data_IF_058263852399
#
_entry.id   IF_058263852399
#
_cell.length_a   1.000
_cell.length_b   1.000
_cell.length_c   1.000
_cell.angle_alpha   90.00
_cell.angle_beta   90.00
_cell.angle_gamma   90.00
#
_symmetry.space_group_name_H-M   'P 1'
#
loop_
_entity.id
_entity.type
_entity.pdbx_description
1 polymer ?
#
# COMPACT_ATOMS: atom_id res chain seq x y z
N UNK A 1 -4.04 -7.53 36.50
CA UNK A 1 -5.05 -7.17 36.15
C UNK A 1 -6.28 -7.77 35.86
N UNK A 2 -7.39 -7.68 36.24
CA UNK A 2 -8.84 -8.57 37.03
C UNK A 2 -9.01 -8.36 35.09
N UNK A 3 -9.39 -9.64 34.36
CA UNK A 3 -10.14 -9.74 33.66
C UNK A 3 -11.17 -8.94 33.31
N UNK A 4 -11.38 -7.77 31.96
CA UNK A 4 -12.96 -7.28 32.22
C UNK A 4 -14.14 -8.44 31.70
N UNK A 5 -14.74 -8.33 32.35
CA UNK A 5 -16.63 -9.58 32.56
C UNK A 5 -17.09 -8.87 31.06
N UNK A 6 -17.04 -9.28 30.31
CA UNK A 6 -18.29 -8.96 29.14
C UNK A 6 -19.62 -9.44 29.23
N UNK A 7 -20.55 -8.63 29.36
CA UNK A 7 -21.96 -8.74 29.34
C UNK A 7 -22.45 -9.81 28.10
N UNK A 8 -23.38 -10.15 27.52
CA UNK A 8 -24.05 -10.66 27.06
C UNK A 8 -23.83 -10.33 25.32
N UNK A 9 -24.62 -9.06 25.15
CA UNK A 9 -24.10 -8.33 24.10
C UNK A 9 -22.89 -7.93 23.65
N UNK A 10 -21.76 -7.66 24.87
CA UNK A 10 -20.79 -7.38 24.43
C UNK A 10 -19.98 -8.96 23.87
N UNK A 11 -20.25 -9.76 24.33
CA UNK A 11 -19.86 -11.40 23.24
C UNK A 11 -20.47 -11.58 22.30
N UNK A 12 -21.36 -11.07 21.90
CA UNK A 12 -22.40 -11.25 20.60
C UNK A 12 -21.17 -10.03 19.43
N UNK A 13 -20.94 -8.77 20.16
CA UNK A 13 -20.47 -7.84 19.39
C UNK A 13 -19.47 -8.34 19.07
N UNK A 14 -18.29 -8.94 19.65
CA UNK A 14 -17.09 -9.38 19.63
C UNK A 14 -16.66 -10.36 18.58
N UNK A 15 -17.96 -11.57 18.75
CA UNK A 15 -18.19 -12.89 17.77
C UNK A 15 -18.38 -12.04 16.03
N UNK A 16 -19.05 -10.89 16.13
CA UNK A 16 -19.29 -10.13 14.83
C UNK A 16 -18.64 -9.38 14.26
N UNK A 17 -17.73 -8.69 15.35
CA UNK A 17 -16.50 -8.55 15.18
C UNK A 17 -15.37 -8.85 14.58
N UNK A 18 -15.33 -9.96 14.72
CA UNK A 18 -14.39 -11.16 14.44
C UNK A 18 -14.86 -12.00 12.82
N UNK A 19 -15.64 -12.02 13.23
CA UNK A 19 -16.60 -12.10 12.06
C UNK A 19 -16.08 -11.40 11.05
N UNK A 20 -16.31 -10.04 10.72
CA UNK A 20 -15.61 -9.34 9.92
C UNK A 20 -14.30 -9.54 9.60
N UNK A 21 -13.60 -9.32 10.62
CA UNK A 21 -12.16 -9.32 10.76
C UNK A 21 -11.42 -10.62 9.88
N UNK A 22 -12.04 -11.84 10.20
CA UNK A 22 -12.16 -12.95 9.38
C UNK A 22 -12.17 -13.11 7.86
N UNK A 23 -13.15 -12.68 7.44
CA UNK A 23 -13.55 -12.05 5.93
C UNK A 23 -12.94 -10.67 5.13
N UNK A 24 -11.98 -10.12 6.43
CA UNK A 24 -11.74 -9.20 5.48
C UNK A 24 -12.28 -8.07 5.50
N UNK A 25 -13.54 -7.33 6.21
CA UNK A 25 -14.19 -6.39 6.22
C UNK A 25 -13.51 -5.59 7.68
N UNK A 26 -12.43 -4.84 7.08
CA UNK A 26 -12.10 -4.35 8.31
C UNK A 26 -12.59 -3.24 9.01
N UNK A 27 -12.89 -2.08 7.77
CA UNK A 27 -14.27 -1.57 8.37
C UNK A 27 -14.95 -1.61 9.23
N UNK A 28 -15.60 -2.24 8.90
CA UNK A 28 -16.86 -3.40 9.75
C UNK A 28 -16.53 -3.38 11.02
N UNK A 29 -15.56 -4.70 11.46
CA UNK A 29 -14.60 -4.83 11.96
C UNK A 29 -14.19 -3.86 12.85
N UNK A 30 -13.72 -2.88 12.79
CA UNK A 30 -13.34 -1.75 13.53
C UNK A 30 -14.22 -0.98 13.87
N UNK A 31 -15.43 -0.72 13.29
CA UNK A 31 -16.55 0.19 14.16
C UNK A 31 -17.07 -0.36 15.24
N UNK A 32 -16.97 -1.81 15.38
CA UNK A 32 -17.27 -2.49 16.36
C UNK A 32 -16.44 -2.53 17.76
N UNK A 33 -15.66 -3.23 16.83
CA UNK A 33 -13.83 -3.26 17.77
C UNK A 33 -13.64 -1.80 18.74
N UNK A 34 -13.95 -0.79 18.03
CA UNK A 34 -13.64 0.67 18.85
C UNK A 34 -14.73 0.78 19.86
N UNK A 35 -16.10 0.34 20.05
CA UNK A 35 -17.14 0.36 20.71
C UNK A 35 -16.90 -0.58 21.93
N UNK A 36 -16.36 -1.90 21.72
CA UNK A 36 -15.69 -2.88 22.81
C UNK A 36 -14.50 -2.18 23.60
N UNK A 37 -13.45 -1.44 22.50
CA UNK A 37 -12.37 -0.88 23.33
C UNK A 37 -12.77 -0.25 24.38
N UNK A 38 -13.94 0.98 24.14
CA UNK A 38 -13.88 1.75 25.16
C UNK A 38 -14.79 1.45 26.43
N UNK A 39 -14.96 -0.18 26.23
CA UNK A 39 -15.32 -0.86 28.15
C UNK A 39 -13.76 -1.66 27.92
N UNK A 40 -13.26 -2.58 27.38
CA UNK A 40 -12.37 -3.11 27.80
C UNK A 40 -10.86 -2.78 26.86
N UNK A 41 -10.19 -1.61 27.14
CA UNK A 41 -8.71 -1.34 26.39
C UNK A 41 -7.31 -2.31 26.57
N UNK A 42 -8.21 -3.18 27.90
CA UNK A 42 -6.59 -3.64 27.80
C UNK A 42 -6.54 -5.54 27.40
N UNK A 43 -7.46 -5.59 27.05
CA UNK A 43 -7.41 -7.01 25.91
C UNK A 43 -6.89 -7.20 24.92
N UNK A 44 -5.79 -7.76 25.03
CA UNK A 44 -4.36 -7.88 24.25
C UNK A 44 -4.88 -8.52 22.42
N UNK A 45 -5.68 -9.19 22.50
CA UNK A 45 -6.48 -9.71 21.21
C UNK A 45 -7.10 -8.79 20.58
N UNK A 46 -7.73 -7.43 21.11
CA UNK A 46 -8.68 -6.68 20.65
C UNK A 46 -7.83 -5.72 20.28
N UNK A 47 -6.53 -5.13 20.57
CA UNK A 47 -5.81 -4.51 20.53
C UNK A 47 -4.79 -4.86 19.30
N UNK A 48 -4.52 -6.14 19.45
CA UNK A 48 -3.92 -6.24 17.95
C UNK A 48 -5.02 -6.40 16.51
N UNK A 49 -5.78 -7.07 16.71
CA UNK A 49 -6.52 -6.76 15.74
C UNK A 49 -7.32 -5.58 15.62
N UNK A 50 -7.57 -4.33 16.28
CA UNK A 50 -7.74 -3.21 16.27
C UNK A 50 -6.41 -2.29 15.71
N UNK A 51 -4.85 -2.59 16.11
CA UNK A 51 -3.81 -2.15 15.29
C UNK A 51 -3.78 -2.18 13.64
N UNK A 52 -4.13 -4.06 13.43
CA UNK A 52 -4.57 -4.10 12.05
C UNK A 52 -5.22 -3.72 10.95
N UNK A 53 -6.74 -3.38 11.73
CA UNK A 53 -7.64 -2.14 11.11
C UNK A 53 -7.62 -1.33 10.84
N UNK A 54 -6.89 -0.97 11.89
CA UNK A 54 -6.41 0.60 11.85
C UNK A 54 -5.58 0.87 10.81
N UNK A 55 -4.55 0.05 10.73
CA UNK A 55 -3.63 -0.04 9.52
C UNK A 55 -4.13 0.16 8.34
N UNK A 56 -5.03 -1.14 8.09
CA UNK A 56 -5.84 -1.11 6.98
C UNK A 56 -6.56 0.19 6.21
N UNK A 57 -7.71 0.55 7.07
CA UNK A 57 -8.22 1.23 6.93
C UNK A 57 -8.17 2.64 6.97
N UNK A 58 -7.10 3.28 7.68
CA UNK A 58 -6.48 4.56 7.83
C UNK A 58 -5.22 4.74 7.15
N UNK A 59 -4.69 3.74 6.34
CA UNK A 59 -3.10 4.14 6.39
C UNK A 59 -2.09 4.24 7.20
N UNK A 60 -2.92 4.97 8.69
CA UNK A 60 -1.88 5.37 9.50
C UNK A 60 -1.04 4.24 10.42
N UNK A 61 0.09 4.11 9.79
CA UNK A 61 1.08 3.26 10.79
C UNK A 61 1.27 3.43 11.66
N UNK A 62 1.12 5.10 12.28
CA UNK A 62 1.84 5.49 13.56
C UNK A 62 0.24 5.68 14.59
N UNK A 63 -0.97 5.50 13.76
CA UNK A 63 -2.14 4.34 15.13
C UNK A 63 -1.71 3.42 15.49
N UNK A 64 -1.86 2.62 13.86
CA UNK A 64 -1.72 1.16 14.33
C UNK A 64 -1.02 1.13 15.41
N UNK A 65 0.42 1.31 15.54
CA UNK A 65 1.41 1.00 16.87
C UNK A 65 1.05 1.42 18.28
N UNK A 66 0.10 2.48 18.50
CA UNK A 66 -0.56 2.58 19.61
C UNK A 66 -0.74 1.01 20.01
N UNK A 67 -1.79 0.93 19.51
CA UNK A 67 -2.70 -1.01 19.28
C UNK A 67 -1.42 -1.98 19.65
N UNK A 68 -0.60 -2.02 18.85
CA UNK A 68 0.51 -3.18 18.50
C UNK A 68 1.31 -2.99 19.94
N UNK A 69 1.46 -1.83 20.59
CA UNK A 69 2.57 -1.81 21.35
C UNK A 69 1.65 -2.47 22.64
N UNK A 70 0.37 -1.95 23.03
CA UNK A 70 -0.30 -2.40 24.07
C UNK A 70 -0.54 -3.99 24.05
N UNK A 71 -0.57 -4.57 22.88
CA UNK A 71 -0.73 -6.03 22.72
C UNK A 71 0.22 -6.62 23.07
N UNK A 72 1.57 -5.93 22.36
CA UNK A 72 3.03 -6.68 22.40
C UNK A 72 3.49 -6.60 24.01
N UNK A 73 3.24 -5.46 24.91
CA UNK A 73 3.71 -5.11 26.09
C UNK A 73 2.71 -5.89 26.98
N UNK A 74 1.95 -6.69 26.27
CA UNK A 74 1.01 -7.76 27.73
C UNK A 74 1.36 -9.28 26.92
N UNK A 75 2.40 -9.38 25.87
CA UNK A 75 2.87 -10.77 25.66
C UNK A 75 2.14 -11.16 24.67
N UNK A 76 1.35 -10.38 23.65
CA UNK A 76 0.77 -11.09 22.07
C UNK A 76 1.70 -11.45 21.30
N UNK A 77 2.06 -12.73 20.90
CA UNK A 77 2.99 -13.22 19.85
C UNK A 77 2.81 -12.20 18.87
N UNK A 78 1.82 -12.32 17.85
CA UNK A 78 1.79 -11.53 16.53
C UNK A 78 2.09 -10.03 16.57
N UNK A 79 1.70 -9.11 17.88
CA UNK A 79 1.99 -7.95 18.20
C UNK A 79 3.23 -7.26 18.39
N UNK A 80 4.55 -8.39 18.22
CA UNK A 80 5.96 -8.37 18.75
C UNK A 80 6.32 -7.93 17.15
N UNK A 81 6.20 -9.03 16.21
CA UNK A 81 6.56 -8.79 14.67
C UNK A 81 5.61 -7.51 14.42
N UNK A 82 4.67 -6.97 14.45
CA UNK A 82 3.66 -6.07 13.87
C UNK A 82 4.41 -4.75 14.46
N UNK A 83 4.52 -4.51 15.43
CA UNK A 83 5.66 -3.66 15.80
C UNK A 83 7.02 -3.51 15.66
N UNK A 84 7.44 -4.26 15.65
CA UNK A 84 8.91 -4.46 15.10
C UNK A 84 9.02 -3.99 13.40
N UNK A 85 8.08 -4.00 13.25
CA UNK A 85 8.30 -3.59 11.51
C UNK A 85 8.03 -2.42 11.53
N UNK A 86 6.53 -1.48 12.68
CA UNK A 86 6.50 -0.16 12.77
C UNK A 86 8.12 0.24 13.46
N UNK A 87 9.11 -0.37 14.07
CA UNK A 87 9.83 0.22 14.61
C UNK A 87 11.48 0.65 13.74
N UNK A 88 11.07 -0.61 12.84
CA UNK A 88 12.17 -0.31 11.80
C UNK A 88 12.27 0.46 10.89
N UNK A 89 11.04 1.26 10.67
CA UNK A 89 10.90 2.16 9.71
C UNK A 89 10.78 3.93 10.30
N UNK A 90 10.77 3.17 11.72
CA UNK A 90 11.60 4.39 12.71
C UNK A 90 12.62 4.64 12.88
N UNK A 91 13.17 4.08 12.29
CA UNK A 91 15.23 3.72 12.54
C UNK A 91 15.41 3.40 13.80
N UNK A 92 14.65 2.97 14.47
CA UNK A 92 14.95 2.35 16.05
C UNK A 92 14.83 1.11 15.78
N UNK A 93 16.17 0.12 15.24
CA UNK A 93 16.91 -0.90 14.56
C UNK A 93 16.36 -2.12 15.86
N UNK A 94 17.53 -1.31 16.91
CA UNK A 94 17.53 -2.24 18.28
C UNK A 94 16.20 -2.84 18.41
N UNK A 95 15.50 -1.80 18.63
CA UNK A 95 13.97 -2.27 19.12
C UNK A 95 13.03 -3.00 18.31
N UNK A 96 13.48 -2.91 16.99
CA UNK A 96 12.93 -3.73 16.26
C UNK A 96 13.54 -5.37 16.29
N UNK A 97 14.79 -4.93 16.20
CA UNK A 97 15.45 -6.59 16.62
C UNK A 97 15.02 -7.51 17.49
N UNK A 98 14.75 -6.54 19.03
CA UNK A 98 14.52 -7.22 20.01
C UNK A 98 12.90 -7.97 19.80
N UNK A 99 12.39 -7.03 19.09
CA UNK A 99 10.53 -7.49 19.07
C UNK A 99 10.60 -8.98 18.35
N UNK A 100 11.40 -8.76 17.14
CA UNK A 100 11.44 -9.79 15.96
C UNK A 100 12.15 -11.13 16.86
N UNK A 101 13.42 -11.18 17.86
CA UNK A 101 13.72 -12.08 18.33
C UNK A 101 12.84 -12.63 19.62
N UNK A 102 12.02 -12.10 20.38
CA UNK A 102 11.29 -12.16 21.11
C UNK A 102 9.71 -13.26 20.04
N UNK A 103 9.07 -12.43 19.11
CA UNK A 103 8.43 -13.29 18.37
C UNK A 103 8.97 -14.82 17.78
N UNK A 104 10.59 -14.57 17.29
CA UNK A 104 10.91 -15.78 17.03
C UNK A 104 11.07 -16.76 17.90
N UNK A 105 11.34 -16.54 18.88
CA UNK A 105 11.59 -17.49 20.36
C UNK A 105 10.16 -17.84 20.78
N UNK A 106 9.35 -17.16 20.61
CA UNK A 106 8.05 -17.14 21.22
C UNK A 106 7.40 -18.96 20.81
N UNK A 107 6.80 -19.21 21.80
CA UNK A 107 5.92 -20.71 21.77
C UNK A 107 4.56 -20.60 21.23
N UNK A 108 4.02 -22.19 20.40
CA UNK A 108 2.79 -21.96 19.66
C UNK A 108 2.83 -21.45 18.12
N UNK A 109 1.66 -21.33 17.57
CA UNK A 109 1.79 -21.20 15.94
C UNK A 109 1.53 -19.89 15.65
N UNK A 110 2.87 -19.06 14.86
CA UNK A 110 3.02 -17.96 14.47
C UNK A 110 2.84 -17.89 13.14
N UNK A 111 2.20 -17.19 12.71
CA UNK A 111 1.67 -16.24 11.36
C UNK A 111 2.85 -16.01 10.10
N UNK A 112 3.84 -15.50 10.82
CA UNK A 112 5.29 -15.85 10.10
C UNK A 112 6.20 -16.70 10.44
N UNK A 113 6.91 -17.88 9.20
CA UNK A 113 8.06 -18.59 9.51
C UNK A 113 8.88 -17.57 10.40
N UNK A 114 10.37 -18.72 10.35
CA UNK A 114 11.11 -17.93 11.44
C UNK A 114 12.34 -17.57 10.87
N UNK A 115 12.31 -18.22 8.93
CA UNK A 115 13.65 -17.87 8.09
C UNK A 115 12.66 -16.16 7.29
N UNK A 116 11.54 -15.79 7.34
CA UNK A 116 11.33 -14.35 7.39
C UNK A 116 11.56 -13.32 8.37
N UNK A 117 11.59 -14.07 9.60
CA UNK A 117 11.53 -13.28 10.52
C UNK A 117 13.37 -13.14 10.65
N UNK A 118 14.12 -14.36 10.51
CA UNK A 118 15.91 -13.75 10.30
C UNK A 118 15.93 -12.68 9.08
N UNK A 119 15.07 -12.29 7.96
CA UNK A 119 15.16 -11.66 7.10
C UNK A 119 15.19 -10.53 7.38
N UNK A 120 13.82 -10.03 8.41
CA UNK A 120 13.66 -8.73 9.29
C UNK A 120 14.79 -8.43 10.22
N UNK A 121 15.64 -9.68 10.38
CA UNK A 121 16.52 -9.47 11.69
C UNK A 121 17.59 -8.60 10.64
N UNK A 122 18.27 -9.26 9.92
CA UNK A 122 19.45 -8.94 9.04
C UNK A 122 19.31 -7.55 8.01
N UNK A 123 17.77 -7.61 7.72
CA UNK A 123 17.43 -6.34 7.25
C UNK A 123 17.76 -5.05 7.91
N UNK A 124 17.48 -5.41 9.63
CA UNK A 124 17.51 -4.05 10.04
C UNK A 124 18.93 -4.01 10.80
N UNK A 125 19.52 -4.94 11.38
CA UNK A 125 21.14 -5.35 11.17
C UNK A 125 22.03 -4.24 10.18
N UNK A 126 21.15 -4.67 9.11
CA UNK A 126 22.16 -3.76 7.66
C UNK A 126 21.58 -2.37 7.12
N UNK A 127 20.62 -2.19 7.79
CA UNK A 127 20.05 -0.77 7.86
C UNK A 127 20.55 0.51 8.18
N UNK A 128 20.40 -0.56 10.09
CA UNK A 128 21.24 0.17 10.65
C UNK A 128 23.00 0.78 10.89
N UNK A 129 23.27 -0.13 10.00
CA UNK A 129 24.78 0.21 9.39
C UNK A 129 24.68 1.30 8.20
N UNK A 130 24.20 0.87 7.29
CA UNK A 130 24.03 1.68 6.01
C UNK A 130 23.38 2.89 6.35
N UNK A 131 22.77 3.53 7.01
CA UNK A 131 22.43 4.69 7.66
C UNK A 131 23.34 5.83 8.55
N UNK A 132 24.26 5.30 9.10
CA UNK A 132 25.94 5.68 9.63
C UNK A 132 26.29 6.46 7.91
N UNK A 133 26.30 6.08 7.14
CA UNK A 133 26.86 6.40 5.73
C UNK A 133 25.76 7.09 4.79
N UNK A 134 25.20 8.06 4.66
CA UNK A 134 24.04 8.48 4.48
C UNK A 134 24.50 9.74 3.13
N UNK A 135 24.17 9.00 1.92
CA UNK A 135 24.35 10.18 0.52
C UNK A 135 23.87 11.18 1.15
N UNK A 136 24.64 12.18 0.65
CA UNK A 136 24.73 13.66 0.62
C UNK A 136 23.05 13.86 -0.36
N UNK A 137 22.09 13.85 0.24
CA UNK A 137 21.04 14.21 -1.13
C UNK A 137 20.01 14.85 -0.01
N UNK A 138 19.06 15.76 -0.81
CA UNK A 138 18.07 16.27 -0.37
C UNK A 138 16.73 15.84 -1.18
N UNK A 139 15.96 15.59 -0.11
CA UNK A 139 14.71 14.93 -0.46
C UNK A 139 13.74 16.17 0.12
N UNK A 140 12.95 16.71 -1.40
CA UNK A 140 11.99 17.68 -1.75
C UNK A 140 10.35 17.01 -1.68
N UNK A 141 9.91 17.27 -0.48
CA UNK A 141 8.32 17.08 -1.36
C UNK A 141 8.11 17.96 -2.31
N UNK A 142 7.53 17.40 -3.51
CA UNK A 142 7.01 17.94 -4.51
C UNK A 142 5.44 18.91 -4.92
N UNK A 143 5.71 19.36 -3.56
CA UNK A 143 4.34 20.37 -3.39
C UNK A 143 2.66 19.58 -3.32
N UNK A 144 1.67 19.75 -2.80
CA UNK A 144 0.49 20.24 -2.70
C UNK A 144 0.06 19.29 -4.16
N UNK A 145 0.06 19.90 -5.14
CA UNK A 145 0.07 19.56 -6.62
C UNK A 145 -0.05 18.37 -6.76
N UNK A 146 1.36 17.55 -6.72
CA UNK A 146 1.79 15.89 -6.84
C UNK A 146 1.64 15.41 -5.69
N UNK A 147 1.97 15.64 -4.57
CA UNK A 147 2.02 15.07 -3.21
C UNK A 147 0.89 16.08 -2.53
N UNK A 148 -0.68 15.06 -2.82
CA UNK A 148 -1.92 15.33 -2.07
C UNK A 148 -1.95 14.73 -0.77
N UNK A 149 -3.19 15.12 -0.40
CA UNK A 149 -3.75 14.06 0.95
C UNK A 149 -3.88 12.94 1.04
N UNK A 150 -4.06 12.68 -0.97
CA UNK A 150 -4.67 11.64 -1.18
C UNK A 150 -3.49 10.35 -1.78
N UNK A 151 -3.85 9.10 -1.63
CA UNK A 151 -2.72 8.28 -2.07
C UNK A 151 -2.12 9.03 -3.70
N UNK A 152 -0.58 8.96 -3.88
CA UNK A 152 -0.09 8.96 -5.29
C UNK A 152 1.13 7.97 -4.89
N UNK A 153 0.96 7.22 -6.30
CA UNK A 153 2.25 6.10 -6.63
C UNK A 153 2.21 5.76 -7.90
N UNK A 154 3.26 4.58 -8.05
CA UNK A 154 3.92 4.57 -9.25
C UNK A 154 4.05 5.71 -10.37
N UNK A 155 4.70 6.11 -10.17
CA UNK A 155 5.07 7.41 -11.09
C UNK A 155 6.37 6.52 -11.77
N UNK A 156 5.97 7.33 -13.05
CA UNK A 156 6.74 7.40 -14.39
C UNK A 156 7.16 8.35 -14.97
N UNK A 157 8.73 8.42 -15.25
CA UNK A 157 9.49 10.17 -16.16
C UNK A 157 9.94 9.96 -17.10
N UNK A 158 9.49 10.79 -17.90
CA UNK A 158 10.37 10.36 -19.37
C UNK A 158 12.15 10.55 -19.41
N UNK A 159 12.72 10.39 -19.85
CA UNK A 159 14.34 10.25 -20.34
C UNK A 159 15.30 11.92 -20.07
N UNK A 160 14.10 12.83 -20.60
CA UNK A 160 14.55 14.11 -20.58
C UNK A 160 13.48 14.44 -19.40
N UNK A 161 12.62 14.22 -18.43
CA UNK A 161 12.58 14.82 -17.08
C UNK A 161 11.10 15.80 -17.83
N UNK A 162 10.75 16.02 -18.35
CA UNK A 162 9.85 17.26 -19.52
C UNK A 162 8.37 16.12 -18.83
N UNK A 163 7.94 15.26 -18.89
CA UNK A 163 6.55 14.48 -18.52
C UNK A 163 7.33 13.81 -17.21
N UNK A 164 5.83 14.04 -16.16
CA UNK A 164 5.86 12.96 -14.60
C UNK A 164 4.20 12.21 -15.29
N UNK A 165 4.23 10.92 -15.22
CA UNK A 165 2.81 10.48 -15.28
C UNK A 165 2.79 9.22 -13.93
N UNK A 166 1.46 9.13 -12.86
CA UNK A 166 1.35 8.69 -11.49
C UNK A 166 0.01 8.34 -11.73
N UNK A 167 -0.20 7.24 -10.54
CA UNK A 167 -1.65 6.92 -10.20
C UNK A 167 -2.47 8.02 -9.14
N UNK A 168 -2.87 8.32 -8.79
CA UNK A 168 -3.87 8.44 -8.09
C UNK A 168 -5.61 8.24 -7.63
N UNK A 169 -5.66 8.27 -6.28
CA UNK A 169 -6.55 8.24 -5.69
C UNK A 169 -7.48 9.56 -5.25
N UNK A 170 -7.18 10.61 -6.20
CA UNK A 170 -7.66 11.83 -5.55
C UNK A 170 -8.87 12.52 -6.09
N UNK A 171 -9.60 13.04 -5.34
CA UNK A 171 -11.22 13.59 -5.75
C UNK A 171 -11.01 13.90 -6.98
N UNK A 172 -12.39 13.30 -7.90
CA UNK A 172 -12.23 13.81 -9.37
C UNK A 172 -11.65 12.51 -10.50
N UNK A 173 -11.54 11.59 -9.91
CA UNK A 173 -11.45 10.21 -10.47
C UNK A 173 -12.51 10.21 -11.72
N UNK A 174 -11.81 9.62 -12.39
CA UNK A 174 -13.15 9.37 -13.14
C UNK A 174 -13.95 8.01 -12.91
N UNK A 175 -15.50 8.48 -13.18
CA UNK A 175 -16.72 8.12 -12.38
C UNK A 175 -17.23 8.41 -11.28
N UNK A 176 -16.01 9.10 -10.27
CA UNK A 176 -16.39 9.52 -8.56
C UNK A 176 -17.07 8.40 -8.24
N UNK A 177 -16.42 6.98 -8.07
CA UNK A 177 -16.86 6.13 -7.24
C UNK A 177 -15.62 5.62 -6.13
N UNK A 178 -16.08 5.13 -4.99
CA UNK A 178 -15.32 4.87 -3.97
C UNK A 178 -15.09 3.04 -4.04
N UNK A 179 -14.19 3.10 -3.06
CA UNK A 179 -13.93 1.88 -2.34
C UNK A 179 -14.94 1.46 -1.45
N UNK A 180 -14.84 0.59 -1.14
CA UNK A 180 -15.74 0.01 0.43
C UNK A 180 -14.97 0.71 1.69
N UNK A 181 -13.84 0.86 1.56
CA UNK A 181 -13.13 1.90 2.41
C UNK A 181 -13.28 3.61 2.55
N UNK A 182 -13.69 4.20 1.05
CA UNK A 182 -14.29 5.35 1.05
C UNK A 182 -13.18 6.25 0.50
N UNK A 183 -12.30 4.93 -0.05
CA UNK A 183 -10.90 5.97 -1.20
C UNK A 183 -11.93 5.95 -2.84
N UNK A 184 -11.10 7.13 -3.12
CA UNK A 184 -11.38 7.12 -5.01
C UNK A 184 -10.51 5.73 -5.67
N UNK A 185 -11.30 5.53 -6.71
CA UNK A 185 -10.88 4.65 -7.56
C UNK A 185 -9.34 5.31 -8.14
N UNK A 186 -8.98 4.73 -8.57
CA UNK A 186 -8.02 4.96 -9.26
C UNK A 186 -7.98 5.92 -10.60
N UNK A 187 -6.91 6.76 -10.96
CA UNK A 187 -6.83 7.49 -12.01
C UNK A 187 -5.48 7.69 -12.57
N UNK A 188 -5.11 7.43 -13.85
CA UNK A 188 -3.45 7.97 -14.35
C UNK A 188 -3.91 9.62 -14.92
N UNK A 189 -2.94 10.03 -13.97
CA UNK A 189 -2.45 11.54 -14.02
C UNK A 189 -1.37 11.65 -14.36
N UNK A 190 -1.09 13.16 -15.60
CA UNK A 190 0.26 13.73 -16.35
C UNK A 190 0.17 15.18 -15.58
N UNK A 191 1.27 15.29 -15.40
CA UNK A 191 2.29 16.50 -15.15
C UNK A 191 3.57 16.53 -16.15
N UNK A 192 3.44 18.41 -16.79
CA UNK A 192 4.41 18.60 -17.24
C UNK A 192 5.33 19.68 -16.81
N UNK A 193 6.69 19.56 -16.85
CA UNK A 193 7.52 20.35 -16.43
C UNK A 193 7.76 21.74 -17.34
N UNK A 194 8.13 22.94 -16.65
CA UNK A 194 8.17 23.89 -17.04
C UNK A 194 9.05 24.76 -16.19
N UNK A 195 10.05 25.58 -16.55
CA UNK A 195 11.28 26.15 -15.98
C UNK A 195 11.33 25.41 -14.41
N UNK A 196 11.70 24.17 -15.01
CA UNK A 196 12.74 23.89 -13.39
C UNK A 196 11.06 23.57 -12.35
N UNK A 197 9.76 23.76 -12.63
CA UNK A 197 8.80 23.29 -11.98
C UNK A 197 7.45 22.51 -12.57
N UNK A 198 6.96 21.43 -12.22
CA UNK A 198 5.81 20.76 -12.16
C UNK A 198 4.12 21.53 -12.25
N UNK A 199 4.04 21.40 -13.18
CA UNK A 199 2.17 22.11 -14.03
C UNK A 199 1.43 21.32 -12.99
N UNK A 200 0.71 22.29 -12.57
CA UNK A 200 -0.84 21.12 -11.76
C UNK A 200 -1.36 19.79 -12.77
N UNK A 201 -1.16 18.83 -12.31
CA UNK A 201 -1.44 17.46 -13.38
C UNK A 201 -3.04 17.50 -13.85
N UNK A 202 -2.86 17.01 -14.76
CA UNK A 202 -4.40 16.84 -15.37
C UNK A 202 -4.58 15.26 -15.30
N UNK A 203 -5.65 14.78 -15.26
CA UNK A 203 -6.58 13.33 -16.07
C UNK A 203 -5.67 13.01 -17.10
N UNK A 204 -4.76 12.08 -17.28
CA UNK A 204 -4.43 12.38 -18.75
C UNK A 204 -5.07 11.72 -20.10
N UNK A 205 -5.69 11.36 -20.13
CA UNK A 205 -7.21 11.06 -21.27
C UNK A 205 -8.09 10.57 -21.20
N UNK A 206 -9.17 10.71 -21.45
CA UNK A 206 -10.75 10.13 -21.76
C UNK A 206 -10.46 8.55 -22.39
N UNK A 207 -9.60 8.31 -23.12
CA UNK A 207 -9.11 7.83 -23.73
C UNK A 207 -8.57 6.12 -23.11
N UNK A 208 -7.68 6.53 -22.04
CA UNK A 208 -6.94 6.02 -20.78
C UNK A 208 -7.88 5.33 -19.41
N UNK A 209 -8.32 6.89 -18.83
CA UNK A 209 -8.89 6.55 -17.88
C UNK A 209 -10.07 6.29 -18.06
N UNK A 210 -10.92 5.20 -17.35
CA UNK A 210 -11.95 4.59 -17.15
C UNK A 210 -12.74 5.17 -16.16
N UNK A 211 -13.96 4.16 -15.63
CA UNK A 211 -15.17 4.45 -14.17
C UNK A 211 -14.58 3.06 -13.20
N UNK A 212 -13.23 2.32 -13.62
CA UNK A 212 -12.86 1.35 -12.99
C UNK A 212 -11.42 1.85 -12.90
N UNK A 213 -10.37 0.89 -12.04
CA UNK A 213 -9.09 1.49 -11.76
C UNK A 213 -8.10 0.80 -12.47
N UNK A 214 -7.30 2.27 -13.07
CA UNK A 214 -6.40 2.49 -13.69
C UNK A 214 -5.10 3.20 -13.38
N UNK A 215 -4.29 2.24 -13.47
CA UNK A 215 -3.09 2.50 -13.28
C UNK A 215 -1.40 2.72 -14.27
N UNK A 216 -0.68 3.41 -14.14
CA UNK A 216 0.38 3.30 -14.75
C UNK A 216 1.24 2.70 -14.25
N UNK A 217 2.02 2.08 -14.57
CA UNK A 217 3.03 0.83 -14.54
C UNK A 217 4.72 0.69 -15.51
N UNK A 218 4.27 1.25 -16.41
CA UNK A 218 5.83 1.69 -17.27
C UNK A 218 5.23 2.86 -18.47
N UNK A 219 6.30 3.29 -18.33
CA UNK A 219 6.64 4.36 -19.88
C UNK A 219 7.96 3.88 -20.93
N UNK A 220 8.37 3.95 -21.63
CA UNK A 220 9.00 4.29 -22.51
C UNK A 220 9.86 5.06 -22.44
N UNK A 221 11.32 5.01 -22.50
CA UNK A 221 12.58 6.34 -22.70
C UNK A 221 12.26 7.26 -23.37
N UNK A 222 11.42 7.26 -24.37
CA UNK A 222 10.92 8.38 -25.30
C UNK A 222 9.42 9.01 -24.57
N UNK A 223 9.16 8.61 -24.03
CA UNK A 223 7.63 8.78 -23.38
C UNK A 223 6.76 8.83 -24.54
N UNK A 224 6.69 7.58 -25.66
CA UNK A 224 5.37 7.45 -26.64
C UNK A 224 4.66 6.76 -26.34
N UNK A 225 5.27 5.63 -25.09
CA UNK A 225 4.33 4.04 -25.58
C UNK A 225 4.61 4.29 -23.29
N UNK A 226 3.02 4.09 -22.94
CA UNK A 226 2.44 4.15 -21.56
C UNK A 226 2.16 2.65 -21.51
N UNK A 227 2.36 2.20 -20.52
CA UNK A 227 1.96 1.04 -20.03
C UNK A 227 0.97 1.02 -18.59
N UNK A 228 -0.46 0.79 -19.30
CA UNK A 228 -1.19 0.51 -17.46
C UNK A 228 -1.78 -0.91 -17.59
N UNK A 229 -2.00 -1.32 -15.94
CA UNK A 229 -2.66 -2.03 -15.76
C UNK A 229 -3.92 -1.38 -15.44
N UNK A 230 -5.14 -2.56 -15.73
CA UNK A 230 -6.68 -2.14 -15.98
C UNK A 230 -7.43 -3.05 -14.66
N UNK A 231 -7.95 -2.92 -14.21
CA UNK A 231 -9.14 -4.20 -12.81
C UNK A 231 -9.61 -4.46 -14.02
N UNK A 232 -10.10 -5.63 -14.00
CA UNK A 232 -11.68 -5.90 -14.55
C UNK A 232 -11.92 -6.10 -13.41
N UNK A 233 -13.65 -5.94 -14.25
CA UNK A 233 -15.11 -6.14 -13.74
C UNK A 233 -15.66 -6.62 -12.64
N UNK A 234 -15.03 -7.77 -12.34
CA UNK A 234 -15.03 -8.54 -11.06
C UNK A 234 -14.23 -8.31 -9.22
N UNK A 235 -13.26 -7.42 -9.90
CA UNK A 235 -12.50 -6.82 -8.78
C UNK A 235 -11.18 -7.77 -8.10
N UNK A 236 -11.29 -8.87 -9.07
CA UNK A 236 -10.11 -10.00 -8.37
C UNK A 236 -9.55 -10.28 -9.45
N UNK A 237 -8.47 -9.10 -10.34
CA UNK A 237 -7.81 -9.53 -11.24
C UNK A 237 -7.53 -8.00 -11.92
N UNK A 238 -6.67 -8.12 -13.24
CA UNK A 238 -6.78 -7.22 -13.98
C UNK A 238 -5.41 -7.67 -14.86
N UNK A 239 -5.11 -6.80 -16.35
CA UNK A 239 -3.97 -7.21 -17.49
C UNK A 239 -3.74 -5.69 -17.59
N UNK A 240 -2.42 -6.22 -17.88
CA UNK A 240 -1.34 -5.05 -18.70
C UNK A 240 -1.70 -4.71 -20.33
N UNK A 241 -2.17 -3.40 -20.85
CA UNK A 241 -2.15 -2.99 -21.64
C UNK A 241 -1.23 -2.15 -22.23
N UNK A 242 -0.85 -1.53 -23.19
CA UNK A 242 -0.31 -0.48 -23.96
C UNK A 242 -0.85 0.45 -24.45
N UNK A 243 -1.04 1.81 -24.21
CA UNK A 243 -1.14 3.06 -25.01
C UNK A 243 -0.14 3.71 -25.56
N UNK A 244 -0.74 4.08 -26.99
CA UNK A 244 0.76 5.16 -27.90
C UNK A 244 0.73 6.18 -27.69
N UNK A 245 1.19 7.43 -27.76
CA UNK A 245 1.26 8.91 -27.86
C UNK A 245 1.00 9.24 -29.54
N UNK A 246 0.33 9.66 -30.08
CA UNK A 246 0.24 9.95 -31.75
C UNK A 246 -0.72 11.63 -31.79
N UNK A 247 0.11 12.06 -32.24
CA UNK A 247 -0.69 13.77 -32.87
C UNK A 247 -1.09 14.25 -31.44
N UNK A 248 0.11 14.31 -29.73
CA UNK A 248 -0.25 14.60 -29.18
C UNK A 248 -1.37 14.02 -28.44
N UNK A 249 -2.20 12.94 -28.39
CA UNK A 249 -3.05 12.42 -28.00
C UNK A 249 -2.80 11.30 -27.30
N UNK A 250 -2.84 10.53 -26.41
CA UNK A 250 -2.34 9.11 -25.88
C UNK A 250 -4.07 8.16 -26.79
N UNK A 251 -3.72 7.56 -26.96
CA UNK A 251 -4.57 6.58 -27.93
C UNK A 251 -5.20 5.11 -27.01
N UNK A 252 -6.24 4.31 -27.42
CA UNK A 252 -7.40 3.51 -26.44
C UNK A 252 -5.73 2.49 -26.46
N UNK A 253 -5.61 2.15 -25.19
CA UNK A 253 -5.20 0.99 -24.63
C UNK A 253 -5.29 -0.53 -25.38
N UNK A 254 -4.39 -0.90 -26.03
CA UNK A 254 -4.21 -2.41 -26.65
C UNK A 254 -3.62 -3.04 -25.40
N UNK A 255 -4.59 -4.73 -25.21
CA UNK A 255 -4.81 -5.26 -24.58
C UNK A 255 -3.57 -6.49 -24.75
N UNK A 256 -2.18 -6.45 -23.89
CA UNK A 256 -0.76 -7.47 -23.94
C UNK A 256 -1.60 -9.02 -24.45
N UNK A 257 -1.08 -9.41 -25.36
CA UNK A 257 -1.26 -11.17 -25.19
C UNK A 257 -1.23 -11.81 -24.49
N UNK A 258 -1.26 -13.17 -24.38
CA UNK A 258 -1.10 -14.35 -23.59
C UNK A 258 0.43 -14.56 -23.09
N UNK A 259 1.37 -14.16 -23.66
CA UNK A 259 2.69 -14.77 -23.59
C UNK A 259 2.95 -13.16 -22.00
N UNK A 260 1.94 -12.01 -22.16
CA UNK A 260 2.55 -11.55 -20.98
C UNK A 260 1.08 -11.41 -19.54
N UNK A 261 0.06 -11.78 -20.66
CA UNK A 261 -1.01 -11.66 -19.48
C UNK A 261 -1.66 -12.54 -19.31
N UNK A 262 -1.54 -13.42 -18.16
CA UNK A 262 -1.81 -14.83 -17.67
C UNK A 262 -3.08 -14.60 -16.98
N UNK A 263 -3.75 -15.53 -16.59
CA UNK A 263 -4.49 -16.09 -15.29
C UNK A 263 -4.18 -15.81 -13.79
N UNK A 264 -3.34 -15.02 -13.81
CA UNK A 264 -2.91 -14.56 -12.39
C UNK A 264 -2.66 -13.14 -12.60
N UNK A 265 -1.97 -12.80 -11.71
CA UNK A 265 -1.64 -11.13 -11.51
C UNK A 265 -0.53 -10.48 -12.42
N UNK A 266 -0.49 -9.59 -13.10
CA UNK A 266 0.59 -9.28 -13.60
C UNK A 266 0.74 -7.36 -13.58
N UNK A 267 0.77 -6.85 -11.88
CA UNK A 267 0.19 -5.69 -11.25
C UNK A 267 1.23 -4.58 -11.77
N UNK A 268 2.70 -4.87 -12.20
CA UNK A 268 3.81 -3.97 -12.90
C UNK A 268 4.90 -4.54 -13.86
N UNK A 269 5.49 -3.50 -14.41
CA UNK A 269 6.41 -3.72 -15.25
C UNK A 269 6.96 -2.83 -16.06
N UNK A 270 7.96 -2.75 -16.18
CA UNK A 270 9.18 -1.79 -16.95
C UNK A 270 9.36 -2.18 -18.46
N UNK A 271 10.00 -1.20 -19.05
CA UNK A 271 10.81 -1.07 -20.75
C UNK A 271 12.13 -0.94 -20.36
N UNK A 272 12.80 -1.58 -21.47
CA UNK A 272 14.02 -1.55 -21.59
C UNK A 272 14.17 -0.08 -22.00
N UNK A 273 15.65 0.36 -22.36
CA UNK A 273 15.95 1.77 -22.91
C UNK A 273 15.21 1.72 -24.06
N UNK A 274 15.58 0.84 -24.70
CA UNK A 274 15.25 0.75 -26.33
C UNK A 274 14.31 0.51 -26.74
N UNK A 275 13.04 -0.36 -25.54
CA UNK A 275 11.56 -0.32 -26.06
C UNK A 275 11.24 -1.81 -26.58
N UNK A 276 12.85 -2.50 -26.47
CA UNK A 276 12.14 -3.87 -26.72
C UNK A 276 12.36 -5.13 -25.88
N UNK A 277 12.35 -4.70 -24.75
CA UNK A 277 12.14 -5.69 -23.89
C UNK A 277 11.43 -5.02 -22.94
N UNK A 278 10.42 -5.97 -21.97
CA UNK A 278 9.58 -5.39 -21.46
C UNK A 278 9.92 -6.67 -19.68
N UNK A 279 9.97 -6.34 -19.01
CA UNK A 279 10.17 -6.77 -17.46
C UNK A 279 8.55 -6.64 -16.58
N UNK A 280 8.01 -7.84 -16.35
CA UNK A 280 6.66 -7.53 -15.33
C UNK A 280 7.01 -8.59 -14.25
N UNK A 281 6.11 -8.16 -13.00
CA UNK A 281 6.09 -9.13 -12.09
C UNK A 281 4.56 -10.26 -12.33
N UNK A 282 5.01 -11.45 -11.91
CA UNK A 282 3.40 -12.54 -11.91
C UNK A 282 3.69 -13.08 -10.51
N UNK A 283 2.53 -13.44 -10.35
CA UNK A 283 2.34 -13.94 -9.15
C UNK A 283 1.07 -14.91 -8.99
#
# INVERSE_FOLDING_TARGET
MAQVKYTKVQKELMKEANYYFNYGNYMGAQNIYDSIYLVDSTSLELNFRLGICKLVTNSSRSISAKYFKIASDGGHTEAHFSLGNWYHLQYKFDKAIELYEIYKNSEGKKSIDDLEIDVRIATSKRAREMVKEQVDVKIENMGDQINTEFPEYVPVVSADESVLIFTSRREGSTGRKLDPYGGYFEDIYISYKENEKWLPPVGISGNINTDNYDACVGLSADGTKLITYKTNETFDGGDLYVSTLADEVWQKPVKYGPSINSKYLEPSASLSVDGNTLYFSSN
#
